data_IF_355029317251
#
_entry.id   IF_355029317251
#
_cell.length_a   1.000
_cell.length_b   1.000
_cell.length_c   1.000
_cell.angle_alpha   90.00
_cell.angle_beta   90.00
_cell.angle_gamma   90.00
#
_symmetry.space_group_name_H-M   'P 1'
#
loop_
_entity.id
_entity.type
_entity.pdbx_description
1 polymer ?
#
# COMPACT_ATOMS: atom_id res chain seq x y z
N UNK A 1 -16.41 9.18 0.19
CA UNK A 1 -15.29 9.95 -0.22
C UNK A 1 -14.21 9.84 0.98
N UNK A 2 -14.68 10.09 2.03
CA UNK A 2 -13.78 10.72 3.68
C UNK A 2 -13.20 9.02 4.05
N UNK A 3 -14.40 7.85 4.62
CA UNK A 3 -13.72 7.11 4.47
C UNK A 3 -12.58 6.49 3.13
N UNK A 4 -12.82 6.30 2.36
CA UNK A 4 -12.39 5.84 1.46
C UNK A 4 -10.79 6.87 1.27
N UNK A 5 -10.82 7.88 1.47
CA UNK A 5 -9.38 9.11 1.74
C UNK A 5 -8.75 8.46 3.21
N UNK A 6 -9.63 8.63 4.29
CA UNK A 6 -9.01 8.04 5.39
C UNK A 6 -8.37 6.70 5.56
N UNK A 7 -9.05 5.87 4.99
CA UNK A 7 -8.53 4.34 4.91
C UNK A 7 -7.23 4.11 4.12
N UNK A 8 -7.34 4.89 2.93
CA UNK A 8 -6.14 4.55 1.77
C UNK A 8 -5.24 5.53 2.73
N UNK A 9 -5.31 6.66 2.85
CA UNK A 9 -3.96 7.94 3.33
C UNK A 9 -3.46 6.95 4.52
N UNK A 10 -4.59 6.53 5.53
CA UNK A 10 -3.91 5.72 6.89
C UNK A 10 -2.82 4.49 6.74
N UNK A 11 -3.51 3.61 5.80
CA UNK A 11 -2.49 2.09 4.98
C UNK A 11 -1.03 2.91 4.10
N UNK A 12 -1.58 3.84 3.71
CA UNK A 12 -0.62 4.12 2.79
C UNK A 12 0.65 4.98 3.77
N UNK A 13 0.27 5.76 5.12
CA UNK A 13 1.06 6.23 6.09
C UNK A 13 2.14 5.35 6.41
N UNK A 14 1.33 4.31 6.89
CA UNK A 14 1.98 3.32 7.50
C UNK A 14 2.98 2.43 6.97
N UNK A 15 2.49 1.84 5.43
CA UNK A 15 3.36 1.50 5.13
C UNK A 15 4.41 2.00 4.25
N UNK A 16 4.30 3.15 4.06
CA UNK A 16 5.98 3.97 4.21
C UNK A 16 6.81 4.11 4.68
N UNK A 17 6.39 3.86 6.05
CA UNK A 17 7.07 3.73 7.36
C UNK A 17 7.83 2.57 7.45
N UNK A 18 6.84 0.81 7.27
CA UNK A 18 7.02 0.00 7.67
C UNK A 18 8.42 -1.02 6.50
N UNK A 19 7.75 -0.25 4.82
CA UNK A 19 8.59 -0.78 4.18
C UNK A 19 9.70 0.18 4.01
N UNK A 20 10.38 1.30 4.53
CA UNK A 20 10.95 1.62 4.13
C UNK A 20 12.41 1.35 5.72
N UNK A 21 11.72 1.21 6.47
CA UNK A 21 12.45 0.83 7.54
C UNK A 21 13.19 -0.79 7.45
N UNK A 22 11.56 -1.64 6.92
CA UNK A 22 12.21 -3.20 6.65
C UNK A 22 13.25 -3.20 5.34
N UNK A 23 12.89 -2.61 4.03
CA UNK A 23 13.44 -2.75 3.13
C UNK A 23 15.03 -1.87 3.59
N UNK A 24 15.05 -0.74 4.34
CA UNK A 24 16.54 -0.33 5.39
C UNK A 24 17.24 -1.65 5.27
N UNK A 25 17.11 -2.38 6.62
CA UNK A 25 17.22 -3.24 7.55
C UNK A 25 17.63 -4.75 6.60
N UNK A 26 17.28 -4.56 5.62
CA UNK A 26 17.36 -6.05 4.80
C UNK A 26 18.11 -5.51 3.78
N UNK A 27 18.62 -4.35 3.54
CA UNK A 27 19.52 -3.40 2.85
C UNK A 27 21.00 -3.42 3.25
N UNK A 28 20.74 -2.74 4.54
CA UNK A 28 21.93 -1.97 5.44
C UNK A 28 22.87 -3.05 5.86
N UNK A 29 21.91 -3.57 7.16
CA UNK A 29 22.44 -4.56 7.95
C UNK A 29 22.19 -6.07 7.68
N UNK A 30 23.33 -6.57 8.20
CA UNK A 30 23.75 -8.06 8.52
C UNK A 30 23.62 -8.26 9.71
N UNK A 31 22.66 -9.61 9.92
CA UNK A 31 21.94 -9.95 10.98
C UNK A 31 21.70 -11.32 10.69
N UNK A 32 21.71 -12.47 11.46
CA UNK A 32 21.26 -13.90 11.65
C UNK A 32 20.15 -13.67 10.73
N UNK A 33 20.27 -14.73 10.02
CA UNK A 33 18.74 -15.37 9.13
C UNK A 33 18.15 -14.28 8.12
N UNK A 34 18.87 -13.06 8.26
CA UNK A 34 18.45 -12.24 7.03
C UNK A 34 17.94 -13.24 5.39
N UNK A 35 18.87 -13.58 4.96
CA UNK A 35 17.74 -14.50 3.71
C UNK A 35 16.61 -15.48 3.88
N UNK A 36 16.83 -15.83 5.18
CA UNK A 36 15.74 -16.88 5.21
C UNK A 36 14.79 -16.12 6.04
N UNK A 37 14.34 -15.07 6.57
CA UNK A 37 13.19 -13.75 7.09
C UNK A 37 13.26 -13.26 5.80
N UNK A 38 14.28 -12.83 4.90
CA UNK A 38 13.15 -12.30 3.36
C UNK A 38 12.71 -13.14 2.79
N UNK A 39 12.86 -14.14 2.29
CA UNK A 39 12.61 -15.46 1.50
C UNK A 39 10.51 -15.63 1.93
N UNK A 40 10.88 -15.83 3.56
CA UNK A 40 9.62 -15.74 4.50
C UNK A 40 8.57 -14.72 4.04
N UNK A 41 9.21 -13.44 3.84
CA UNK A 41 8.31 -12.36 3.14
C UNK A 41 7.92 -12.21 2.09
N UNK A 42 8.69 -12.61 1.37
CA UNK A 42 8.49 -13.11 -0.23
C UNK A 42 7.60 -14.34 -0.38
N UNK A 43 7.29 -14.93 0.58
CA UNK A 43 6.21 -15.98 0.34
C UNK A 43 4.83 -15.39 0.76
N UNK A 44 4.73 -14.63 1.43
CA UNK A 44 3.40 -13.75 1.38
C UNK A 44 2.99 -13.43 -0.40
N UNK A 45 3.79 -12.81 -0.69
CA UNK A 45 3.37 -12.61 -2.42
C UNK A 45 2.51 -13.75 -3.04
N UNK A 46 2.39 -15.37 -2.65
CA UNK A 46 2.34 -16.39 -3.14
C UNK A 46 1.04 -16.46 -2.47
N UNK A 47 0.79 -16.29 -1.50
CA UNK A 47 -0.62 -16.74 -0.70
C UNK A 47 -1.50 -15.44 -0.90
N UNK A 48 -3.01 -16.50 -1.55
CA UNK A 48 -3.84 -15.41 -2.16
C UNK A 48 -4.97 -14.99 -0.92
N UNK A 49 -4.60 -13.28 -0.90
CA UNK A 49 -5.47 -12.91 -0.20
C UNK A 49 -6.80 -13.14 0.37
N UNK A 50 -7.93 -13.74 -0.64
CA UNK A 50 -9.10 -14.54 -0.89
C UNK A 50 -9.15 -15.36 0.56
N UNK A 51 -7.69 -16.36 0.66
CA UNK A 51 -7.33 -17.46 1.55
C UNK A 51 -7.09 -17.03 3.03
N UNK A 52 -6.92 -16.10 3.08
CA UNK A 52 -6.98 -15.06 4.37
C UNK A 52 -7.99 -14.10 4.69
N UNK A 53 -8.91 -14.11 4.08
CA UNK A 53 -10.11 -13.67 4.88
C UNK A 53 -10.92 -13.43 5.89
N UNK A 54 -11.33 -15.53 5.87
CA UNK A 54 -11.58 -16.00 6.98
C UNK A 54 -10.29 -15.77 8.39
N UNK A 55 -9.62 -15.62 8.23
CA UNK A 55 -8.62 -15.91 9.35
C UNK A 55 -8.64 -14.55 10.33
N UNK A 56 -8.06 -13.47 8.90
CA UNK A 56 -8.63 -12.24 9.48
C UNK A 56 -10.11 -11.58 9.79
N UNK A 57 -10.84 -11.87 9.34
CA UNK A 57 -12.05 -11.78 9.81
C UNK A 57 -12.50 -12.24 11.49
N UNK A 58 -11.89 -13.33 11.89
CA UNK A 58 -11.89 -13.45 12.89
C UNK A 58 -10.56 -13.17 14.44
N UNK A 59 -9.88 -12.71 13.38
CA UNK A 59 -8.84 -12.17 13.89
C UNK A 59 -9.36 -10.66 14.57
N UNK A 60 -9.73 -10.02 13.50
CA UNK A 60 -10.52 -8.65 13.65
C UNK A 60 -11.42 -8.72 14.57
N UNK A 61 -12.57 -9.59 14.40
CA UNK A 61 -13.90 -9.58 15.42
C UNK A 61 -12.97 -9.83 17.05
N UNK A 62 -12.34 -10.59 17.16
CA UNK A 62 -11.57 -10.83 18.75
C UNK A 62 -10.93 -9.74 19.22
N UNK A 63 -10.00 -8.79 17.89
CA UNK A 63 -9.75 -7.16 18.23
C UNK A 63 -10.69 -6.03 18.76
N UNK A 64 -12.14 -6.67 18.41
CA UNK A 64 -13.47 -6.02 19.00
C UNK A 64 -13.41 -4.78 17.85
N UNK A 65 -12.81 -4.28 17.07
CA UNK A 65 -12.14 -3.59 15.61
C UNK A 65 -13.26 -4.04 14.35
N UNK A 66 -14.43 -5.07 14.54
CA UNK A 66 -15.15 -5.32 13.51
C UNK A 66 -15.86 -3.24 13.40
N UNK A 67 -16.65 -3.53 12.03
CA UNK A 67 -17.07 -2.24 11.18
C UNK A 67 -16.32 -0.85 11.91
N UNK A 68 -14.88 -0.85 11.80
CA UNK A 68 -14.39 0.34 12.07
C UNK A 68 -13.65 0.74 10.58
N UNK A 69 -13.14 2.00 10.56
CA UNK A 69 -12.15 2.07 9.31
C UNK A 69 -10.71 1.72 10.12
N UNK A 70 -10.34 1.33 10.73
CA UNK A 70 -9.13 0.41 11.21
C UNK A 70 -9.16 -0.55 11.13
N UNK A 71 -10.36 -1.49 10.96
CA UNK A 71 -10.48 -2.62 10.53
C UNK A 71 -9.87 -2.72 8.91
N UNK A 72 -10.70 -1.84 8.50
CA UNK A 72 -10.45 -1.81 6.56
C UNK A 72 -9.09 -1.76 6.97
N UNK A 73 -8.24 -1.43 7.60
CA UNK A 73 -6.41 -0.79 7.05
C UNK A 73 -5.87 -1.96 7.94
N UNK A 74 -5.93 -2.64 8.77
CA UNK A 74 -4.66 -3.17 9.55
C UNK A 74 -4.40 -4.50 8.84
N UNK A 75 -4.74 -5.08 8.17
CA UNK A 75 -4.17 -6.38 7.69
C UNK A 75 -3.32 -5.93 6.48
N UNK A 76 -3.52 -4.53 5.98
CA UNK A 76 -2.21 -4.12 4.75
C UNK A 76 -1.44 -2.81 5.26
N UNK A 77 -1.29 -2.79 6.86
CA UNK A 77 -0.13 -2.08 7.06
C UNK A 77 1.23 -2.60 6.85
N UNK A 78 1.48 -3.96 6.58
CA UNK A 78 2.68 -4.84 6.05
C UNK A 78 2.45 -4.95 4.77
N UNK A 79 3.34 -4.70 4.15
CA UNK A 79 3.53 -5.14 2.28
C UNK A 79 5.02 -5.35 2.07
N UNK A 80 4.69 -7.00 2.20
CA UNK A 80 5.75 -7.70 1.12
C UNK A 80 6.18 -7.31 0.21
N UNK A 81 5.29 -6.97 -0.57
CA UNK A 81 5.94 -5.86 -2.39
C UNK A 81 6.41 -5.08 -2.15
N UNK A 82 5.96 -3.72 -1.25
CA UNK A 82 6.77 -2.51 -0.76
C UNK A 82 7.92 -2.89 -0.07
N UNK A 83 8.37 -3.84 0.85
CA UNK A 83 9.22 -4.39 1.64
C UNK A 83 10.33 -4.98 0.20
N UNK A 84 9.77 -5.72 -0.62
CA UNK A 84 11.07 -6.23 -1.82
C UNK A 84 11.74 -4.99 -2.79
N UNK A 85 10.66 -3.91 -2.97
CA UNK A 85 10.68 -2.62 -3.92
C UNK A 85 11.81 -2.45 -3.19
N UNK A 86 11.55 -1.85 -1.95
CA UNK A 86 12.46 -0.66 -1.42
C UNK A 86 13.77 -1.54 -0.96
N UNK A 87 13.73 -2.91 -0.91
CA UNK A 87 15.03 -3.56 -0.18
C UNK A 87 15.91 -3.06 -1.96
N UNK A 88 15.21 -3.58 -3.15
CA UNK A 88 16.09 -3.58 -4.16
C UNK A 88 16.16 -1.96 -4.77
N UNK A 89 15.83 -1.22 -4.48
CA UNK A 89 16.17 0.04 -4.52
C UNK A 89 17.28 0.59 -3.89
N UNK A 90 17.55 0.33 -2.11
CA UNK A 90 18.70 0.06 -1.50
C UNK A 90 19.81 -0.50 -1.84
N UNK A 91 19.91 -1.39 -2.56
CA UNK A 91 20.73 -2.53 -2.94
C UNK A 91 21.31 -1.47 -4.16
N UNK A 92 20.80 -0.94 -4.84
CA UNK A 92 21.44 0.12 -5.94
C UNK A 92 21.23 1.20 -5.36
N UNK A 93 21.76 1.50 -3.91
CA UNK A 93 22.74 2.59 -3.85
C UNK A 93 24.66 2.45 -3.59
N UNK A 94 25.02 3.39 -4.14
CA UNK A 94 26.37 3.07 -4.52
C UNK A 94 26.97 3.06 -3.09
N UNK A 95 27.80 2.09 -2.60
CA UNK A 95 28.73 1.92 -1.52
C UNK A 95 29.13 3.33 -1.06
N UNK A 96 29.65 4.10 -2.22
CA UNK A 96 30.54 4.78 -1.98
C UNK A 96 29.66 5.86 -1.08
N UNK A 97 28.65 6.58 -1.85
CA UNK A 97 28.00 7.02 -0.82
C UNK A 97 27.33 6.95 0.48
N UNK A 98 27.78 5.49 0.48
CA UNK A 98 27.18 5.22 1.90
C UNK A 98 28.87 5.33 3.42
N UNK A 99 29.72 4.84 2.60
CA UNK A 99 31.24 5.22 3.13
C UNK A 99 31.49 6.38 3.27
N UNK A 100 30.81 7.27 2.75
CA UNK A 100 31.25 9.21 2.69
C UNK A 100 30.35 9.40 4.04
N UNK A 101 29.04 8.78 3.92
CA UNK A 101 28.15 9.30 5.03
C UNK A 101 28.57 8.55 6.33
N UNK A 102 29.29 7.62 6.23
CA UNK A 102 29.84 6.89 7.47
C UNK A 102 31.01 8.01 7.88
N UNK A 103 31.58 8.02 6.99
CA UNK A 103 32.83 8.84 7.81
C UNK A 103 32.87 10.94 7.98
N UNK A 104 31.49 10.91 7.37
CA UNK A 104 30.77 12.45 7.99
C UNK A 104 30.37 11.89 9.82
N UNK A 105 30.12 11.18 9.81
CA UNK A 105 29.77 10.32 11.17
C UNK A 105 27.92 10.44 11.53
N UNK A 106 27.63 10.14 10.06
CA UNK A 106 25.90 9.71 9.62
C UNK A 106 25.54 8.24 10.93
N UNK A 107 24.54 8.80 11.38
CA UNK A 107 24.40 7.79 12.20
C UNK A 107 23.38 7.22 11.07
N UNK A 108 22.70 5.47 11.41
CA UNK A 108 21.74 5.13 10.60
C UNK A 108 20.49 5.41 10.55
N UNK A 109 19.70 6.15 11.11
CA UNK A 109 18.74 6.94 10.72
C UNK A 109 19.20 8.22 9.98
N UNK A 110 20.51 8.71 10.06
CA UNK A 110 20.67 10.20 8.75
C UNK A 110 21.34 9.24 7.95
N UNK A 111 21.98 8.05 7.67
CA UNK A 111 22.20 7.61 6.15
C UNK A 111 20.63 6.83 5.84
N UNK A 112 19.79 6.36 6.06
CA UNK A 112 18.55 6.04 5.80
C UNK A 112 17.89 7.43 4.88
N UNK A 113 17.96 8.19 5.80
CA UNK A 113 17.04 9.36 5.42
C UNK A 113 18.25 10.90 4.11
N UNK A 114 19.10 10.29 4.67
CA UNK A 114 20.24 11.34 3.68
C UNK A 114 20.95 10.43 2.09
N UNK A 115 21.11 9.21 2.22
CA UNK A 115 21.60 8.10 1.95
C UNK A 115 20.72 7.54 1.21
N UNK A 116 19.91 6.78 1.31
CA UNK A 116 19.51 5.83 0.81
C UNK A 116 17.65 6.17 0.37
N UNK A 117 17.12 7.17 0.86
CA UNK A 117 16.06 7.12 0.77
C UNK A 117 15.88 8.27 -0.45
N UNK A 118 16.73 9.28 -0.68
CA UNK A 118 16.56 10.01 -1.52
C UNK A 118 16.76 9.78 -3.07
N UNK A 119 18.39 8.69 -3.42
CA UNK A 119 17.82 8.27 -4.96
C UNK A 119 16.61 7.00 -5.13
N UNK A 120 16.06 6.97 -3.43
CA UNK A 120 14.94 5.66 -3.73
C UNK A 120 13.54 6.50 -3.69
N UNK A 121 13.41 7.85 -3.67
CA UNK A 121 11.86 7.81 -3.83
C UNK A 121 11.29 7.96 -4.67
N UNK A 122 12.23 7.67 -6.67
CA UNK A 122 11.06 6.97 -7.70
C UNK A 122 10.25 5.95 -7.27
N UNK A 123 10.96 4.79 -6.39
CA UNK A 123 10.35 3.55 -5.88
C UNK A 123 9.34 3.92 -5.23
N UNK A 124 9.63 4.72 -4.35
CA UNK A 124 8.86 4.96 -2.96
C UNK A 124 7.34 5.37 -3.40
N UNK A 125 7.51 6.17 -4.85
CA UNK A 125 6.41 7.03 -5.39
C UNK A 125 5.78 5.93 -5.64
N UNK A 126 6.42 4.75 -7.03
CA UNK A 126 5.80 4.18 -7.84
C UNK A 126 5.10 2.66 -6.33
N UNK A 127 5.89 2.27 -6.08
CA UNK A 127 4.91 1.41 -4.71
C UNK A 127 3.81 2.42 -3.92
N UNK A 128 3.29 3.50 -3.52
CA UNK A 128 2.68 4.53 -3.16
C UNK A 128 1.47 4.69 -3.98
N UNK A 129 1.79 5.05 -5.98
CA UNK A 129 0.61 4.69 -6.48
C UNK A 129 0.14 3.77 -6.51
N UNK A 130 0.85 2.42 -6.67
CA UNK A 130 0.28 0.99 -6.74
C UNK A 130 -0.59 0.80 -5.06
N UNK A 131 0.03 0.88 -4.42
CA UNK A 131 -0.42 0.64 -3.09
C UNK A 131 -2.33 1.60 -2.92
N UNK A 132 -1.99 3.00 -3.19
CA UNK A 132 -3.56 3.89 -3.67
C UNK A 132 -4.57 3.51 -4.42
N UNK A 133 -4.36 2.99 -5.75
CA UNK A 133 -4.74 2.09 -6.77
C UNK A 133 -5.26 1.01 -6.16
N UNK A 134 -4.85 0.34 -5.19
CA UNK A 134 -5.57 -0.79 -4.85
C UNK A 134 -6.19 -1.17 -3.41
N UNK A 135 -6.10 -0.16 -2.48
CA UNK A 135 -7.02 -0.28 -1.53
C UNK A 135 -8.13 0.59 -1.96
N UNK A 136 -8.10 2.11 -3.16
CA UNK A 136 -9.10 2.88 -3.52
C UNK A 136 -10.17 1.67 -4.37
N UNK A 137 -9.23 0.85 -4.85
CA UNK A 137 -10.65 -0.22 -5.80
C UNK A 137 -10.86 -1.22 -4.98
N UNK A 138 -10.42 -1.82 -3.79
CA UNK A 138 -10.39 -2.65 -2.42
C UNK A 138 -12.31 -2.71 -2.18
N UNK A 139 -12.90 -4.19 -2.82
CA UNK A 139 -14.18 -4.21 -2.46
C UNK A 139 -14.60 -5.11 -1.59
N UNK A 140 -13.81 -6.48 -2.24
CA UNK A 140 -14.63 -7.55 -0.85
C UNK A 140 -14.21 -7.55 0.25
N UNK A 141 -12.42 -7.08 0.41
CA UNK A 141 -12.82 -6.84 2.23
C UNK A 141 -13.25 -6.12 3.31
N UNK A 142 -13.57 -4.75 2.33
CA UNK A 142 -14.49 -3.99 3.08
C UNK A 142 -15.90 -4.18 3.52
N UNK A 143 -16.10 -4.79 2.08
CA UNK A 143 -17.69 -5.32 2.34
C UNK A 143 -18.15 -6.47 3.47
N UNK A 144 -17.23 -7.50 3.90
CA UNK A 144 -16.70 -8.75 4.97
C UNK A 144 -16.96 -7.86 6.46
N UNK A 145 -16.11 -6.84 6.43
CA UNK A 145 -15.71 -6.36 7.56
C UNK A 145 -16.54 -5.19 7.66
N UNK A 146 -17.16 -4.18 7.13
CA UNK A 146 -18.14 -3.23 7.57
C UNK A 146 -19.59 -3.33 7.61
N UNK A 147 -20.66 -3.57 8.28
CA UNK A 147 -22.25 -2.99 7.98
C UNK A 147 -22.49 -1.54 8.00
N UNK A 148 -22.04 -1.03 8.57
CA UNK A 148 -22.50 0.73 8.82
C UNK A 148 -21.71 1.47 7.36
N UNK A 149 -22.52 2.70 7.23
CA UNK A 149 -21.76 3.58 6.51
C UNK A 149 -20.28 4.42 7.17
N UNK A 150 -20.29 4.25 8.41
CA UNK A 150 -19.36 5.13 8.88
C UNK A 150 -18.30 4.79 9.07
N UNK A 151 -17.81 3.24 8.54
CA UNK A 151 -16.42 2.61 7.88
C UNK A 151 -16.45 2.50 6.97
N UNK A 152 -17.70 2.62 6.09
CA UNK A 152 -17.76 2.11 4.56
C UNK A 152 -16.84 2.85 3.31
N UNK A 153 -15.61 1.98 2.78
CA UNK A 153 -14.87 3.21 1.78
C UNK A 153 -16.37 2.65 0.47
N UNK A 154 -16.24 3.77 -0.17
CA UNK A 154 -16.94 4.37 -1.46
C UNK A 154 -17.44 2.99 -2.46
N UNK A 155 -16.02 2.29 -2.49
CA UNK A 155 -16.31 1.39 -3.74
C UNK A 155 -16.87 0.20 -3.19
N UNK A 156 -17.46 0.08 -2.14
CA UNK A 156 -18.29 -0.87 -1.16
C UNK A 156 -19.48 -0.57 -0.88
N UNK A 157 -19.26 0.25 -0.53
CA UNK A 157 -20.70 1.43 -0.76
C UNK A 157 -21.61 0.81 -2.46
N UNK A 158 -21.02 0.68 -3.17
CA UNK A 158 -21.38 0.89 -4.74
C UNK A 158 -22.49 -0.33 -4.84
N UNK A 159 -22.24 -1.52 -3.82
CA UNK A 159 -23.25 -2.95 -4.10
C UNK A 159 -24.52 -2.48 -3.47
N UNK A 160 -25.05 -0.91 -2.61
CA UNK A 160 -26.19 -0.97 -2.30
C UNK A 160 -26.77 -0.85 -3.88
N UNK A 161 -26.31 -0.08 -4.82
CA UNK A 161 -27.29 0.27 -5.42
C UNK A 161 -27.79 -1.06 -6.96
N UNK A 162 -27.04 -2.06 -6.49
CA UNK A 162 -27.20 -3.34 -6.95
C UNK A 162 -28.02 -4.17 -5.92
N UNK A 163 -28.85 -3.99 -4.31
CA UNK A 163 -29.23 -4.73 -2.99
C UNK A 163 -30.41 -4.20 -3.10
N UNK A 164 -30.96 -3.10 -3.55
CA UNK A 164 -32.18 -2.32 -3.32
C UNK A 164 -33.55 -2.95 -3.38
N UNK A 165 -33.70 -4.54 -2.67
CA UNK A 165 -35.19 -4.47 -2.35
C UNK A 165 -35.56 -4.80 -3.89
N UNK A 166 -36.82 -4.95 -3.96
CA UNK A 166 -38.00 -5.88 -4.81
C UNK A 166 -37.60 -4.93 -6.36
N UNK A 167 -37.26 -3.75 -6.58
CA UNK A 167 -36.88 -2.90 -7.61
C UNK A 167 -35.74 -3.60 -8.45
N UNK A 168 -34.96 -4.37 -8.24
CA UNK A 168 -33.62 -4.98 -8.71
C UNK A 168 -32.62 -3.73 -8.96
N UNK A 169 -31.52 -4.01 -9.48
CA UNK A 169 -30.33 -3.20 -9.98
C UNK A 169 -30.82 -1.53 -10.61
N UNK A 170 -30.06 -0.71 -9.55
CA UNK A 170 -30.66 0.58 -10.31
C UNK A 170 -29.07 1.01 -11.46
N UNK A 171 -29.14 0.36 -12.11
CA UNK A 171 -28.21 0.61 -13.17
C UNK A 171 -27.93 2.34 -13.59
N UNK A 172 -28.63 2.76 -13.76
CA UNK A 172 -28.17 4.62 -14.05
C UNK A 172 -27.85 5.12 -12.65
N UNK A 173 -27.95 4.98 -11.59
CA UNK A 173 -27.51 5.22 -10.18
C UNK A 173 -26.06 4.83 -10.39
N UNK A 174 -25.85 3.16 -10.00
CA UNK A 174 -24.85 2.73 -10.23
C UNK A 174 -23.82 3.00 -11.29
N UNK A 175 -23.88 3.36 -12.21
CA UNK A 175 -22.99 3.63 -13.45
C UNK A 175 -22.71 5.11 -12.86
N UNK A 176 -23.66 6.12 -12.33
CA UNK A 176 -23.37 7.51 -11.87
C UNK A 176 -22.00 7.47 -10.91
N UNK A 177 -22.61 6.72 -10.14
CA UNK A 177 -21.96 6.27 -8.55
C UNK A 177 -20.77 6.04 -9.43
N UNK A 178 -20.10 5.04 -9.95
CA UNK A 178 -18.76 4.47 -10.52
C UNK A 178 -18.09 5.57 -11.37
N UNK A 179 -18.72 6.52 -12.38
CA UNK A 179 -17.89 7.53 -12.49
C UNK A 179 -17.47 8.41 -11.36
N UNK A 180 -17.85 8.84 -9.78
CA UNK A 180 -17.78 9.23 -9.27
C UNK A 180 -16.44 8.98 -8.72
N UNK A 181 -16.42 7.55 -8.39
CA UNK A 181 -15.50 6.66 -7.17
C UNK A 181 -14.53 6.55 -8.33
N UNK A 182 -14.52 6.88 -9.34
CA UNK A 182 -13.11 6.53 -10.45
C UNK A 182 -12.37 7.86 -10.42
N UNK A 183 -13.39 8.96 -10.55
CA UNK A 183 -12.93 10.48 -10.97
C UNK A 183 -11.73 10.83 -10.10
N UNK A 184 -11.52 10.30 -9.02
CA UNK A 184 -10.51 11.47 -8.66
C UNK A 184 -8.74 10.37 -8.74
N UNK A 185 -8.51 9.43 -8.93
CA UNK A 185 -7.59 8.33 -9.36
C UNK A 185 -7.89 8.76 -11.26
N UNK A 186 -8.72 9.02 -11.92
CA UNK A 186 -8.37 9.46 -13.07
C UNK A 186 -8.23 11.03 -12.97
N UNK A 187 -8.77 11.78 -12.24
CA UNK A 187 -7.85 12.98 -12.42
C UNK A 187 -6.45 13.25 -11.66
N UNK A 188 -6.42 12.07 -10.54
CA UNK A 188 -4.92 12.12 -10.49
C UNK A 188 -4.01 11.63 -11.23
N UNK A 189 -3.81 10.64 -12.19
CA UNK A 189 -3.71 10.25 -13.16
C UNK A 189 -3.22 11.00 -14.42
N UNK A 190 -4.23 11.87 -14.65
CA UNK A 190 -4.21 12.81 -15.89
C UNK A 190 -3.06 13.84 -15.68
N UNK A 191 -3.10 14.08 -14.17
CA UNK A 191 -1.67 15.32 -13.52
C UNK A 191 -0.84 14.68 -13.47
N UNK A 192 -0.63 13.65 -13.00
CA UNK A 192 0.95 12.65 -12.84
C UNK A 192 1.25 11.88 -13.73
N UNK A 193 0.56 11.71 -15.11
CA UNK A 193 0.52 10.41 -16.22
C UNK A 193 2.60 10.79 -16.57
N UNK A 194 2.93 12.16 -16.76
CA UNK A 194 3.87 12.39 -17.22
C UNK A 194 5.46 12.20 -16.43
N UNK A 195 5.00 11.83 -15.00
CA UNK A 195 5.87 11.70 -13.98
C UNK A 195 5.89 10.05 -13.83
N UNK A 196 4.69 9.52 -14.06
CA UNK A 196 4.69 8.07 -13.80
C UNK A 196 5.40 7.39 -15.42
N UNK A 197 5.31 7.91 -16.43
CA UNK A 197 5.82 7.09 -16.91
C UNK A 197 7.74 7.67 -17.31
N UNK A 198 7.85 8.20 -16.85
CA UNK A 198 9.67 8.88 -16.50
C UNK A 198 10.04 8.41 -15.24
N UNK A 199 9.25 7.81 -14.36
CA UNK A 199 9.73 6.71 -13.38
C UNK A 199 10.00 5.16 -13.47
N UNK A 200 9.33 5.17 -14.65
CA UNK A 200 9.57 3.49 -14.94
C UNK A 200 10.43 3.44 -15.95
N UNK A 201 11.04 4.59 -16.93
CA UNK A 201 12.21 4.79 -17.98
C UNK A 201 13.06 5.01 -17.28
N UNK A 202 13.62 5.38 -16.08
CA UNK A 202 14.93 5.32 -15.48
C UNK A 202 15.42 4.35 -15.23
N UNK A 203 14.34 3.37 -14.95
CA UNK A 203 15.00 1.94 -14.32
C UNK A 203 15.53 1.36 -15.13
N UNK A 204 15.09 1.14 -16.27
CA UNK A 204 15.94 0.45 -18.09
C UNK A 204 16.59 0.65 -18.69
N UNK A 205 17.53 2.10 -18.49
CA UNK A 205 18.43 2.70 -19.13
C UNK A 205 19.72 2.06 -18.61
N UNK A 206 20.59 1.40 -18.41
CA UNK A 206 21.81 1.13 -18.38
C UNK A 206 22.21 0.99 -19.72
#
# INVERSE_FOLDING_TARGET
YINTIVIVSMVLGVQLITITLAGFAFAHFDFWGKRGFFYFILLQLMIPTTALLAPNFSTIRQLGLFDTRLAVAIPFFGSAFGTFLMRQAFLGVPHDLVDAGVIDGCNWWQLLWHVYLPPSVPMLVAFGLSSVSFHWNAFLWPIIITNSDAARPLTAGLVRFTQLGEIGAQWSLLTAATLMVIAPLFIAFLLFQRRFIQSFMHSGIK
#
